data_IF_040042632715
#
_entry.id   IF_040042632715
#
_cell.length_a   1.000
_cell.length_b   1.000
_cell.length_c   1.000
_cell.angle_alpha   90.00
_cell.angle_beta   90.00
_cell.angle_gamma   90.00
#
_symmetry.space_group_name_H-M   'P 1'
#
loop_
_entity.id
_entity.type
_entity.pdbx_description
1 polymer ?
#
# COMPACT_ATOMS: atom_id res chain seq x y z
N UNK A 1 35.79 -16.00 15.71
CA UNK A 1 35.60 -14.51 15.44
C UNK A 1 34.10 -14.09 14.85
N UNK A 2 33.37 -13.35 16.04
CA UNK A 2 31.99 -12.33 15.30
C UNK A 2 31.61 -12.29 14.08
N UNK A 3 30.95 -12.49 13.19
CA UNK A 3 30.64 -12.08 12.11
C UNK A 3 30.36 -10.63 12.01
N UNK A 4 30.83 -9.44 11.24
CA UNK A 4 30.66 -8.49 10.96
C UNK A 4 29.28 -7.64 11.11
N UNK A 5 28.59 -8.33 10.66
CA UNK A 5 27.23 -7.92 9.93
C UNK A 5 26.40 -8.37 11.41
N UNK A 6 26.69 -9.14 12.32
CA UNK A 6 26.22 -9.19 13.48
C UNK A 6 26.65 -7.70 14.60
N UNK A 7 27.59 -7.28 14.83
CA UNK A 7 27.98 -6.16 15.26
C UNK A 7 26.74 -5.23 14.85
N UNK A 8 26.88 -5.01 13.80
CA UNK A 8 26.15 -3.84 12.80
C UNK A 8 24.54 -3.82 12.62
N UNK A 9 24.28 -5.28 13.42
CA UNK A 9 22.71 -5.73 13.43
C UNK A 9 22.42 -5.16 14.52
N UNK A 10 23.01 -5.21 15.85
CA UNK A 10 22.86 -4.72 17.31
C UNK A 10 22.95 -2.97 16.97
N UNK A 11 23.98 -3.07 16.85
CA UNK A 11 24.28 -1.17 16.40
C UNK A 11 23.02 -0.32 16.13
N UNK A 12 22.56 -0.88 14.32
CA UNK A 12 21.68 -0.49 13.62
C UNK A 12 19.91 -0.67 14.83
N UNK A 13 20.12 -1.72 15.74
CA UNK A 13 18.64 -1.97 16.87
C UNK A 13 18.94 -1.04 17.67
N UNK A 14 20.01 -0.56 18.18
CA UNK A 14 20.56 0.27 19.56
C UNK A 14 20.03 1.73 19.41
N UNK A 15 20.16 2.36 17.63
CA UNK A 15 20.30 3.67 17.62
C UNK A 15 19.40 3.56 16.43
N UNK A 16 18.34 3.51 16.23
CA UNK A 16 17.30 3.90 14.87
C UNK A 16 18.04 5.12 14.73
N UNK A 17 17.86 5.49 13.43
CA UNK A 17 17.33 6.93 12.89
C UNK A 17 18.96 7.92 13.38
N UNK A 18 20.16 7.33 13.76
CA UNK A 18 21.39 8.07 14.12
C UNK A 18 21.72 8.70 12.61
N UNK A 19 23.11 9.63 12.94
CA UNK A 19 23.64 10.09 11.04
C UNK A 19 24.11 8.81 10.63
N UNK A 20 23.40 8.73 8.60
CA UNK A 20 23.82 7.70 8.31
C UNK A 20 23.23 6.09 8.38
N UNK A 21 22.62 6.40 9.66
CA UNK A 21 21.39 5.09 9.72
C UNK A 21 21.28 3.96 8.52
N UNK A 22 20.37 4.79 7.50
CA UNK A 22 19.81 4.56 6.41
C UNK A 22 20.83 4.00 5.46
N UNK A 23 21.91 4.47 4.82
CA UNK A 23 22.65 3.37 4.35
C UNK A 23 23.66 2.55 4.87
N UNK A 24 23.93 2.56 6.20
CA UNK A 24 24.35 1.10 7.13
C UNK A 24 23.35 -0.06 6.81
N UNK A 25 21.66 0.84 7.08
CA UNK A 25 20.53 -0.34 6.61
C UNK A 25 20.85 -1.10 5.49
N UNK A 26 21.16 -0.10 4.91
CA UNK A 26 21.27 -0.76 3.02
C UNK A 26 22.21 -1.65 2.68
N UNK A 27 23.48 -1.06 3.34
CA UNK A 27 24.71 -2.07 3.03
C UNK A 27 24.46 -3.45 4.14
N UNK A 28 23.60 -3.02 5.08
CA UNK A 28 23.00 -4.68 6.14
C UNK A 28 22.90 -5.44 5.06
N UNK A 29 21.45 -4.97 4.90
CA UNK A 29 20.55 -6.00 4.22
C UNK A 29 21.17 -6.02 2.97
N UNK A 30 21.98 -5.91 2.42
CA UNK A 30 22.81 -6.25 0.57
C UNK A 30 23.74 -7.45 1.17
N UNK A 31 24.28 -7.46 2.06
CA UNK A 31 25.46 -8.31 2.91
C UNK A 31 24.46 -9.60 3.07
N UNK A 32 23.83 -9.27 4.37
CA UNK A 32 22.52 -10.43 4.58
C UNK A 32 22.32 -11.27 3.61
N UNK A 33 21.40 -10.52 2.56
CA UNK A 33 20.88 -10.99 1.28
C UNK A 33 22.41 -11.71 0.61
N UNK A 34 23.25 -11.63 0.61
CA UNK A 34 24.35 -12.03 -0.35
C UNK A 34 24.89 -13.42 0.21
N UNK A 35 24.88 -13.16 1.86
CA UNK A 35 25.56 -14.46 2.71
C UNK A 35 24.36 -15.22 2.18
N UNK A 36 23.05 -14.89 2.57
CA UNK A 36 22.15 -16.26 2.35
C UNK A 36 21.99 -16.70 0.92
N UNK A 37 22.65 -16.09 0.20
CA UNK A 37 22.63 -16.63 -1.11
C UNK A 37 23.57 -17.49 -1.12
N UNK A 38 25.06 -17.70 -0.79
CA UNK A 38 26.39 -17.75 -0.64
C UNK A 38 25.74 -19.33 0.66
N UNK A 39 25.03 -19.56 0.85
CA UNK A 39 25.06 -19.92 2.59
C UNK A 39 24.50 -21.59 1.99
N UNK A 40 23.77 -22.33 0.62
CA UNK A 40 23.65 -23.27 0.16
C UNK A 40 25.11 -24.37 -0.23
N UNK A 41 26.22 -23.47 -0.11
CA UNK A 41 26.97 -24.17 -0.86
C UNK A 41 28.47 -24.58 0.23
N UNK A 42 28.22 -23.72 1.29
CA UNK A 42 29.50 -23.41 1.92
C UNK A 42 28.73 -23.74 4.13
N UNK A 43 27.68 -24.36 4.34
CA UNK A 43 27.45 -24.34 5.84
C UNK A 43 27.11 -23.33 5.77
N UNK A 44 27.36 -21.68 5.61
CA UNK A 44 27.74 -20.37 6.11
C UNK A 44 25.94 -19.77 6.45
N UNK A 45 25.25 -20.66 6.98
CA UNK A 45 23.79 -19.82 6.79
C UNK A 45 24.13 -19.24 8.15
N UNK A 46 23.44 -18.11 8.03
CA UNK A 46 22.97 -17.47 8.90
C UNK A 46 22.38 -17.95 10.33
N UNK A 47 23.00 -17.44 11.29
CA UNK A 47 22.33 -18.20 12.72
C UNK A 47 21.40 -17.78 12.73
N UNK A 48 20.09 -18.93 13.63
CA UNK A 48 18.44 -18.64 13.33
C UNK A 48 18.20 -17.50 13.96
N UNK A 49 19.09 -16.50 15.24
CA UNK A 49 18.55 -15.65 16.25
C UNK A 49 18.75 -14.23 15.27
N UNK A 50 19.89 -14.57 14.54
CA UNK A 50 20.56 -13.31 14.11
C UNK A 50 19.39 -12.88 12.68
N UNK A 51 18.90 -14.12 12.39
CA UNK A 51 18.24 -14.17 11.18
C UNK A 51 17.19 -13.93 11.65
N UNK A 52 16.35 -14.41 12.79
CA UNK A 52 15.06 -13.83 13.11
C UNK A 52 14.70 -12.27 13.59
N UNK A 53 16.19 -11.79 14.09
CA UNK A 53 16.60 -10.27 14.45
C UNK A 53 16.20 -9.62 13.16
N UNK A 54 17.36 -9.85 12.09
CA UNK A 54 17.03 -9.18 11.00
C UNK A 54 15.64 -9.42 10.30
N UNK A 55 15.06 -10.26 10.37
CA UNK A 55 13.67 -10.06 10.07
C UNK A 55 12.56 -9.53 10.78
N UNK A 56 12.65 -9.41 11.93
CA UNK A 56 12.06 -8.45 12.75
C UNK A 56 11.85 -7.48 12.51
N UNK A 57 12.92 -6.93 12.33
CA UNK A 57 13.57 -5.01 11.32
C UNK A 57 12.81 -4.74 10.72
N UNK A 58 13.21 -5.90 9.66
CA UNK A 58 12.35 -5.92 8.51
C UNK A 58 10.87 -5.60 8.10
N UNK A 59 10.43 -6.18 8.76
CA UNK A 59 9.24 -6.52 8.92
C UNK A 59 8.41 -4.72 9.30
N UNK A 60 9.31 -3.76 9.76
CA UNK A 60 9.07 -2.36 9.86
C UNK A 60 8.94 -1.66 8.21
N UNK A 61 7.40 -0.96 8.12
CA UNK A 61 7.42 -0.08 7.06
C UNK A 61 8.76 0.72 5.85
N UNK A 62 9.11 1.22 6.93
CA UNK A 62 10.20 2.26 6.86
C UNK A 62 11.40 1.67 6.70
N UNK A 63 11.98 0.41 7.23
CA UNK A 63 13.13 -0.35 7.09
C UNK A 63 12.67 -0.85 5.77
N UNK A 64 11.41 -1.60 5.64
CA UNK A 64 11.39 -2.54 4.49
C UNK A 64 11.12 -1.69 3.40
N UNK A 65 10.64 -0.54 3.05
CA UNK A 65 10.90 0.41 2.64
C UNK A 65 12.52 1.07 1.97
N UNK A 66 13.01 1.31 2.45
CA UNK A 66 14.56 1.10 2.28
C UNK A 66 15.36 0.06 2.14
N UNK A 67 15.32 -1.05 2.22
CA UNK A 67 15.74 -2.49 1.88
C UNK A 67 15.12 -3.12 0.63
N UNK A 68 13.94 -2.48 0.07
CA UNK A 68 13.27 -2.96 -1.50
C UNK A 68 14.45 -1.83 -2.50
N UNK A 69 15.31 -1.17 -2.43
CA UNK A 69 15.76 0.14 -2.55
C UNK A 69 17.53 -1.11 -3.28
N UNK A 70 17.49 -2.09 -2.39
CA UNK A 70 18.71 -2.92 -2.82
C UNK A 70 18.56 -4.07 -2.89
N UNK A 71 17.69 -4.83 -2.75
CA UNK A 71 17.44 -6.32 -2.58
C UNK A 71 16.23 -5.92 -3.49
N UNK A 72 16.05 -6.59 -5.07
CA UNK A 72 15.12 -6.44 -5.74
C UNK A 72 14.38 -7.59 -5.63
N UNK A 73 14.18 -8.18 -5.08
CA UNK A 73 13.33 -9.48 -4.93
C UNK A 73 12.73 -9.00 -3.97
N UNK A 74 12.73 -8.15 -3.27
CA UNK A 74 11.38 -7.29 -1.86
C UNK A 74 10.56 -6.26 -2.97
N UNK A 75 11.11 -5.91 -4.19
CA UNK A 75 10.09 -5.52 -4.89
C UNK A 75 9.41 -6.30 -5.91
N UNK A 76 9.97 -7.36 -6.57
CA UNK A 76 9.44 -7.71 -8.24
C UNK A 76 9.07 -9.22 -7.22
N UNK A 77 9.32 -9.66 -6.66
CA UNK A 77 9.04 -10.67 -6.10
C UNK A 77 10.42 -11.79 -6.45
N UNK A 78 9.84 -13.37 -6.63
CA UNK A 78 11.12 -14.10 -7.03
C UNK A 78 11.26 -14.01 -8.18
N UNK A 79 12.24 -13.65 -8.87
CA UNK A 79 12.99 -13.26 -9.93
C UNK A 79 13.07 -14.83 -10.60
N UNK A 80 14.23 -15.00 -11.61
CA UNK A 80 14.73 -15.87 -12.55
C UNK A 80 15.32 -17.14 -11.66
N UNK A 81 16.03 -16.14 -10.92
CA UNK A 81 17.50 -16.93 -9.93
C UNK A 81 16.95 -17.83 -8.88
N UNK A 82 17.78 -18.72 -8.83
CA UNK A 82 17.30 -19.55 -7.80
C UNK A 82 17.88 -19.15 -6.36
N UNK A 83 16.76 -18.97 -5.61
CA UNK A 83 16.98 -18.23 -3.90
C UNK A 83 17.58 -19.43 -3.21
N UNK A 84 18.21 -19.17 -2.61
CA UNK A 84 18.47 -19.92 -1.22
C UNK A 84 17.25 -20.45 -0.23
N UNK A 85 17.21 -21.00 0.64
CA UNK A 85 16.50 -21.60 1.31
C UNK A 85 15.61 -20.04 2.52
N UNK A 86 16.81 -19.74 2.98
CA UNK A 86 16.61 -18.40 3.64
C UNK A 86 16.15 -17.17 2.99
N UNK A 87 16.28 -17.33 1.73
CA UNK A 87 15.76 -15.88 0.91
C UNK A 87 14.54 -15.96 0.99
N UNK A 88 13.92 -17.68 0.33
CA UNK A 88 12.77 -17.97 0.09
C UNK A 88 12.03 -18.14 1.63
N UNK A 89 12.40 -18.11 2.77
CA UNK A 89 11.61 -17.80 4.11
C UNK A 89 11.55 -16.31 4.15
N UNK A 90 12.37 -15.40 4.22
CA UNK A 90 12.61 -14.39 3.90
C UNK A 90 11.69 -13.70 2.97
N UNK A 91 11.71 -14.03 1.79
CA UNK A 91 10.42 -13.42 1.01
C UNK A 91 8.79 -13.77 1.61
N UNK A 92 8.58 -14.98 1.97
CA UNK A 92 7.41 -15.96 2.41
C UNK A 92 6.89 -14.79 3.61
N UNK A 93 7.63 -14.44 4.51
CA UNK A 93 7.84 -13.99 5.50
C UNK A 93 7.55 -12.28 5.72
N UNK A 94 7.46 -11.77 4.41
CA UNK A 94 7.73 -10.17 4.10
C UNK A 94 6.54 -10.55 3.22
N UNK A 95 6.15 -11.11 2.58
CA UNK A 95 4.44 -11.33 1.79
C UNK A 95 3.62 -10.05 2.23
N UNK A 96 3.73 -10.27 3.10
CA UNK A 96 1.92 -8.88 3.56
C UNK A 96 2.37 -7.50 3.11
N UNK A 97 3.65 -7.47 3.63
CA UNK A 97 3.88 -5.97 4.01
C UNK A 97 4.33 -5.55 2.29
N UNK A 98 5.35 -6.40 1.31
CA UNK A 98 4.89 -6.32 0.05
C UNK A 98 4.00 -5.59 -0.67
N UNK A 99 2.88 -6.61 -0.33
CA UNK A 99 1.39 -6.83 -0.66
C UNK A 99 0.62 -5.06 -0.62
N UNK A 100 0.96 -4.63 0.74
CA UNK A 100 0.29 -3.54 1.25
C UNK A 100 0.93 -2.55 0.20
N UNK A 101 2.62 -2.21 0.52
CA UNK A 101 3.13 -1.12 -0.17
C UNK A 101 2.39 -1.46 -1.80
N UNK A 102 2.43 -2.62 -2.49
CA UNK A 102 2.23 -2.54 -3.89
C UNK A 102 0.74 -2.11 -3.86
N UNK A 103 0.07 -2.34 -3.46
CA UNK A 103 -1.56 -1.85 -2.93
C UNK A 103 -1.21 0.18 -3.06
N UNK A 104 -0.86 0.49 -2.08
CA UNK A 104 -0.30 1.85 -1.94
C UNK A 104 0.12 2.38 -3.74
N UNK A 105 1.17 2.02 -4.36
CA UNK A 105 2.01 1.72 -5.47
C UNK A 105 1.20 1.88 -6.79
N UNK A 106 -0.16 1.11 -6.77
CA UNK A 106 -0.86 1.32 -7.56
C UNK A 106 -2.13 1.97 -7.44
N UNK A 107 -2.20 2.28 -6.47
CA UNK A 107 -3.66 3.26 -6.15
C UNK A 107 -3.33 4.76 -7.59
N UNK A 108 -4.39 4.92 -7.57
CA UNK A 108 -4.56 5.75 -9.20
C UNK A 108 -5.38 6.68 -8.77
N UNK A 109 -5.07 8.16 -9.18
CA UNK A 109 -6.46 9.26 -8.86
C UNK A 109 -7.20 8.91 -9.10
N UNK A 110 -8.22 8.35 -10.24
CA UNK A 110 -9.38 7.90 -10.50
C UNK A 110 -10.07 6.97 -8.78
N UNK A 111 -9.46 6.11 -8.55
CA UNK A 111 -9.36 5.48 -7.04
C UNK A 111 -9.89 6.28 -6.07
N UNK A 112 -9.51 7.58 -5.57
CA UNK A 112 -10.36 8.81 -5.28
C UNK A 112 -11.45 9.69 -5.80
N UNK A 113 -11.22 10.02 -7.45
CA UNK A 113 -12.32 10.47 -7.83
C UNK A 113 -13.58 9.87 -7.61
N UNK A 114 -13.98 8.62 -7.84
CA UNK A 114 -14.63 7.86 -7.96
C UNK A 114 -15.74 8.19 -6.88
N UNK A 115 -15.42 7.76 -5.74
CA UNK A 115 -16.18 8.11 -4.34
C UNK A 115 -16.62 9.65 -4.41
N UNK A 116 -15.61 11.18 -4.28
CA UNK A 116 -15.51 12.21 -4.85
C UNK A 116 -16.68 12.51 -5.53
N UNK A 117 -16.54 12.06 -6.87
CA UNK A 117 -17.72 12.55 -8.26
C UNK A 117 -18.84 11.74 -7.83
N UNK A 118 -18.87 10.31 -7.21
CA UNK A 118 -20.21 9.77 -6.24
C UNK A 118 -20.76 10.82 -5.91
N UNK A 119 -20.02 11.53 -4.60
CA UNK A 119 -20.46 12.11 -4.00
C UNK A 119 -20.94 13.81 -4.26
N UNK A 120 -20.72 14.58 -5.13
CA UNK A 120 -20.87 15.47 -5.86
C UNK A 120 -21.88 15.36 -7.11
N UNK A 121 -21.73 14.03 -7.71
CA UNK A 121 -23.58 13.91 -8.61
C UNK A 121 -24.80 13.60 -7.33
N UNK A 122 -24.39 12.77 -6.03
CA UNK A 122 -25.83 13.05 -5.27
C UNK A 122 -25.87 14.47 -4.47
N UNK A 123 -25.28 15.01 -4.70
CA UNK A 123 -25.34 16.96 -4.42
C UNK A 123 -25.89 17.53 -4.97
N UNK A 124 -25.51 17.36 -6.36
CA UNK A 124 -26.45 17.62 -7.45
C UNK A 124 -27.84 17.39 -8.12
N UNK A 125 -27.76 15.92 -8.27
CA UNK A 125 -29.67 15.42 -8.28
C UNK A 125 -29.91 16.25 -7.19
N UNK A 126 -29.97 15.71 -5.77
CA UNK A 126 -30.90 16.52 -4.46
C UNK A 126 -31.17 17.84 -4.76
N UNK A 127 -29.91 18.85 -5.09
CA UNK A 127 -30.01 20.05 -5.66
C UNK A 127 -31.46 20.23 -6.65
N UNK A 128 -31.52 19.27 -8.15
CA UNK A 128 -32.33 19.14 -8.87
C UNK A 128 -33.49 18.58 -8.34
N UNK A 129 -33.48 17.41 -7.65
CA UNK A 129 -34.85 17.33 -7.15
C UNK A 129 -35.88 18.16 -6.16
N UNK A 130 -34.92 19.06 -5.75
CA UNK A 130 -35.33 19.80 -4.45
C UNK A 130 -36.05 21.66 -5.46
N UNK A 131 -35.15 21.65 -6.29
CA UNK A 131 -36.28 22.46 -7.76
C UNK A 131 -37.02 22.52 -8.22
N UNK A 132 -37.23 21.22 -8.97
CA UNK A 132 -38.43 20.32 -9.41
C UNK A 132 -39.20 20.46 -8.63
N UNK A 133 -39.41 20.56 -7.12
CA UNK A 133 -40.26 20.19 -5.81
C UNK A 133 -40.56 21.64 -5.88
N UNK A 134 -40.05 22.77 -5.70
CA UNK A 134 -40.55 24.56 -5.75
C UNK A 134 -40.81 24.44 -6.81
N UNK A 135 -40.55 24.61 -8.18
CA UNK A 135 -41.37 24.63 -9.35
C UNK A 135 -43.00 23.97 -9.39
N UNK A 136 -43.30 22.68 -8.86
CA UNK A 136 -44.80 22.00 -8.94
C UNK A 136 -45.40 22.70 -7.58
N UNK A 137 -45.20 23.67 -6.70
CA UNK A 137 -45.63 24.07 -5.68
C UNK A 137 -45.54 25.33 -5.61
N UNK A 138 -44.51 26.48 -6.32
CA UNK A 138 -44.59 27.83 -6.04
C UNK A 138 -44.05 28.50 -7.45
N UNK A 139 -45.62 28.71 -8.22
CA UNK A 139 -45.39 29.83 -8.85
C UNK A 139 -45.58 29.36 -10.46
N UNK A 140 -46.88 30.07 -11.34
CA UNK A 140 -47.14 30.36 -12.54
C UNK A 140 -47.27 28.92 -13.85
N UNK A 141 -48.43 29.57 -14.98
CA UNK A 141 -48.50 28.08 -15.57
C UNK A 141 -47.80 27.65 -16.58
N UNK A 142 -47.04 26.69 -16.08
CA UNK A 142 -46.21 26.21 -16.65
C UNK A 142 -47.67 25.12 -17.49
N UNK A 143 -47.44 24.71 -18.96
CA UNK A 143 -48.09 24.29 -19.88
C UNK A 143 -48.36 22.69 -19.66
N UNK A 144 -49.65 22.40 -18.99
CA UNK A 144 -49.56 20.50 -18.57
C UNK A 144 -49.06 19.63 -18.82
N UNK A 145 -48.27 19.31 -19.56
CA UNK A 145 -47.30 18.89 -20.60
C UNK A 145 -45.84 18.75 -20.08
N UNK A 146 -45.62 20.29 -19.43
CA UNK A 146 -44.41 20.01 -18.38
C UNK A 146 -44.48 19.47 -17.26
N UNK A 147 -45.52 20.33 -16.72
CA UNK A 147 -46.09 19.26 -15.23
C UNK A 147 -46.06 17.98 -14.96
N UNK A 148 -46.50 17.20 -16.24
CA UNK A 148 -46.89 15.87 -16.35
C UNK A 148 -45.15 15.35 -16.49
N UNK A 149 -44.44 15.63 -17.41
CA UNK A 149 -42.90 15.28 -17.24
C UNK A 149 -42.14 15.35 -16.07
N UNK A 150 -42.14 16.75 -15.22
CA UNK A 150 -41.92 16.92 -14.03
C UNK A 150 -41.95 15.82 -12.92
N UNK A 151 -43.88 15.73 -13.18
CA UNK A 151 -44.13 14.78 -12.27
C UNK A 151 -43.95 13.09 -12.41
N UNK A 152 -43.54 12.91 -13.33
CA UNK A 152 -43.18 11.30 -13.99
C UNK A 152 -41.62 11.25 -13.62
N UNK A 153 -40.69 12.26 -13.76
CA UNK A 153 -39.36 12.13 -13.43
C UNK A 153 -39.52 12.39 -11.62
N UNK A 154 -40.09 12.72 -11.36
CA UNK A 154 -40.47 12.88 -9.84
C UNK A 154 -40.47 11.52 -9.40
N UNK A 155 -41.16 11.04 -10.00
CA UNK A 155 -41.81 9.83 -9.59
C UNK A 155 -40.92 8.72 -9.79
N UNK A 156 -39.99 8.57 -10.46
CA UNK A 156 -38.93 7.91 -10.46
C UNK A 156 -37.79 7.80 -9.48
N UNK A 157 -37.98 8.56 -8.71
CA UNK A 157 -36.96 9.15 -7.73
C UNK A 157 -38.05 9.11 -6.18
N UNK A 158 -38.77 7.86 -5.84
CA UNK A 158 -39.53 8.06 -4.14
C UNK A 158 -38.83 7.79 -2.94
N UNK A 159 -38.49 9.09 -2.30
CA UNK A 159 -38.09 8.84 -0.96
C UNK A 159 -36.67 9.84 -1.02
N UNK A 160 -35.87 10.11 -1.29
CA UNK A 160 -34.88 11.81 -1.41
C UNK A 160 -35.92 12.92 -0.53
N UNK A 161 -35.60 12.85 0.99
CA UNK A 161 -36.27 14.16 1.69
C UNK A 161 -36.39 15.44 0.82
#
# INVERSE_FOLDING_TARGET
MARPYIQELRELEQNPGGTGWQGRWQQLCETIWSIMATATLYELAIPPIEYQRFLALLLSEERFALARLVIVELREGRGEHHLSAQQEDLLDKTSQIRARIQVVQNMQQSDFDEDAYAQEKLIHLDAELHRARILMHRSAPYGAASEERIAEWLAQYPGTP
#
